data_IF_242202040404
#
_entry.id   IF_242202040404
#
_cell.length_a   1.000
_cell.length_b   1.000
_cell.length_c   1.000
_cell.angle_alpha   90.00
_cell.angle_beta   90.00
_cell.angle_gamma   90.00
#
_symmetry.space_group_name_H-M   'P 1'
#
loop_
_entity.id
_entity.type
_entity.pdbx_description
1 polymer ?
#
# COMPACT_ATOMS: atom_id res chain seq x y z
N UNK A 1 9.16 -0.45 23.46
CA UNK A 1 10.30 -0.52 22.44
C UNK A 1 9.42 -1.52 21.14
N UNK A 2 9.49 -0.99 20.16
CA UNK A 2 8.21 -1.61 19.37
C UNK A 2 9.20 -2.65 18.30
N UNK A 3 9.11 -3.76 18.51
CA UNK A 3 9.68 -5.03 17.79
C UNK A 3 8.53 -5.97 17.20
N UNK A 4 8.38 -5.70 15.96
CA UNK A 4 7.18 -6.55 15.36
C UNK A 4 7.41 -8.14 15.52
N UNK A 5 8.72 -8.25 15.47
CA UNK A 5 9.37 -9.74 15.65
C UNK A 5 9.48 -10.54 16.78
N UNK A 6 9.78 -9.60 17.97
CA UNK A 6 9.36 -9.61 19.79
C UNK A 6 8.01 -9.90 19.84
N UNK A 7 7.29 -8.91 19.61
CA UNK A 7 6.29 -9.04 20.56
C UNK A 7 4.92 -9.24 19.56
N UNK A 8 5.18 -9.75 18.10
CA UNK A 8 4.17 -9.96 16.81
C UNK A 8 2.72 -10.27 17.38
N UNK A 9 2.95 -11.61 18.38
CA UNK A 9 1.20 -12.44 19.13
C UNK A 9 0.79 -11.46 19.95
N UNK A 10 1.39 -10.16 20.50
CA UNK A 10 0.53 -9.02 21.43
C UNK A 10 -0.04 -8.32 20.24
N UNK A 11 0.91 -7.59 19.23
CA UNK A 11 0.29 -6.83 18.60
C UNK A 11 -0.80 -7.63 17.35
N UNK A 12 -0.40 -8.87 16.70
CA UNK A 12 -1.52 -9.07 16.42
C UNK A 12 -2.94 -9.38 16.82
N UNK A 13 -2.63 -9.89 18.44
CA UNK A 13 -4.21 -9.63 18.84
C UNK A 13 -4.79 -8.43 19.24
N UNK A 14 -3.78 -7.64 19.38
CA UNK A 14 -4.27 -6.13 20.00
C UNK A 14 -5.03 -5.75 18.51
N UNK A 15 -4.57 -5.51 17.11
CA UNK A 15 -4.99 -5.33 16.20
C UNK A 15 -6.21 -6.14 15.64
N UNK A 16 -6.51 -7.50 15.69
CA UNK A 16 -7.64 -8.32 15.80
C UNK A 16 -8.65 -7.75 16.09
N UNK A 17 -8.49 -7.19 17.67
CA UNK A 17 -9.75 -6.83 19.16
C UNK A 17 -10.24 -5.80 18.44
N UNK A 18 -9.35 -4.85 17.66
CA UNK A 18 -9.38 -3.43 16.93
C UNK A 18 -10.58 -4.02 15.44
N UNK A 19 -10.03 -4.32 14.94
CA UNK A 19 -11.11 -5.00 13.69
C UNK A 19 -12.02 -5.42 14.24
N UNK A 20 -12.68 -6.19 15.31
CA UNK A 20 -13.54 -6.64 15.27
C UNK A 20 -14.31 -6.00 16.06
N UNK A 21 -13.71 -4.76 17.12
CA UNK A 21 -14.42 -3.95 17.73
C UNK A 21 -15.05 -2.93 16.24
N UNK A 22 -14.67 -2.33 15.76
CA UNK A 22 -14.69 -1.55 14.52
C UNK A 22 -15.83 -2.41 13.77
N UNK A 23 -15.89 -3.51 13.22
CA UNK A 23 -17.05 -4.01 12.57
C UNK A 23 -18.16 -4.32 13.26
N UNK A 24 -18.14 -4.61 14.92
CA UNK A 24 -19.31 -4.21 16.01
C UNK A 24 -20.19 -3.37 15.22
N UNK A 25 -19.72 -2.41 15.65
CA UNK A 25 -19.79 -1.05 15.97
C UNK A 25 -20.42 -0.80 14.32
N UNK A 26 -19.77 -1.14 13.47
CA UNK A 26 -20.47 -0.77 11.66
C UNK A 26 -21.32 -1.92 11.95
N UNK A 27 -21.48 -2.88 11.85
CA UNK A 27 -22.63 -3.78 12.18
C UNK A 27 -23.68 -3.89 12.68
N UNK A 28 -24.17 -3.34 13.97
CA UNK A 28 -24.77 -2.29 14.90
C UNK A 28 -25.52 -1.36 14.06
N UNK A 29 -24.42 -0.83 13.45
CA UNK A 29 -25.50 0.85 12.98
C UNK A 29 -26.41 0.17 11.80
N UNK A 30 -25.30 -0.93 10.79
CA UNK A 30 -25.93 -0.65 9.22
C UNK A 30 -26.60 -2.11 8.93
N UNK A 31 -26.60 -3.14 10.16
CA UNK A 31 -27.10 -4.45 9.97
C UNK A 31 -28.47 -4.23 8.87
N UNK A 32 -29.43 -3.47 9.04
CA UNK A 32 -30.62 -3.43 8.05
C UNK A 32 -30.42 -3.43 7.15
N UNK A 33 -28.98 -2.74 6.49
CA UNK A 33 -28.74 -2.09 5.57
C UNK A 33 -28.00 -3.17 4.18
N UNK A 34 -28.13 -4.52 4.88
CA UNK A 34 -27.10 -5.67 4.46
C UNK A 34 -25.87 -5.00 3.73
N UNK A 35 -24.75 -5.80 4.65
CA UNK A 35 -23.22 -5.08 4.32
C UNK A 35 -23.01 -6.28 3.62
N UNK A 36 -22.24 -6.17 2.62
CA UNK A 36 -21.92 -7.27 1.97
C UNK A 36 -20.05 -7.36 1.36
N UNK A 37 -19.67 -6.10 2.65
CA UNK A 37 -18.60 -5.95 2.35
C UNK A 37 -17.74 -5.42 3.83
N UNK A 38 -16.78 -5.66 4.13
CA UNK A 38 -15.64 -4.84 4.92
C UNK A 38 -14.22 -5.03 4.47
N UNK A 39 -14.21 -3.48 5.14
CA UNK A 39 -12.75 -2.99 4.77
C UNK A 39 -11.78 -2.49 5.81
N UNK A 40 -10.42 -2.84 6.35
CA UNK A 40 -9.79 -2.24 6.68
C UNK A 40 -8.57 -1.36 5.37
N UNK A 41 -8.42 -0.28 5.94
CA UNK A 41 -7.96 0.92 5.25
C UNK A 41 -6.53 1.16 5.40
N UNK A 42 -5.57 1.49 4.89
CA UNK A 42 -4.09 1.40 4.82
C UNK A 42 -3.81 2.27 4.20
N UNK A 43 -2.93 3.55 4.52
CA UNK A 43 -1.87 4.46 3.78
C UNK A 43 -0.96 3.97 2.87
N UNK A 44 -0.54 4.82 1.79
CA UNK A 44 0.61 3.84 1.37
C UNK A 44 1.88 3.77 1.94
N UNK A 45 1.73 3.90 2.82
CA UNK A 45 2.98 3.82 3.95
C UNK A 45 2.92 2.52 4.49
N UNK A 46 1.49 1.82 4.52
CA UNK A 46 1.32 0.50 5.33
C UNK A 46 0.43 1.03 6.54
N UNK A 47 -0.05 2.20 7.01
CA UNK A 47 -0.34 2.17 8.17
C UNK A 47 -1.94 2.74 8.26
N UNK A 48 -2.41 1.75 9.25
CA UNK A 48 -4.20 1.26 9.18
C UNK A 48 -4.59 3.22 9.68
N UNK A 49 -6.03 3.41 8.61
CA UNK A 49 -6.17 4.81 8.70
C UNK A 49 -8.04 4.84 9.04
N UNK A 50 -8.94 3.88 8.95
CA UNK A 50 -9.95 3.87 9.22
C UNK A 50 -10.22 2.36 8.53
N UNK A 51 -11.55 1.48 9.30
CA UNK A 51 -12.01 0.83 8.58
C UNK A 51 -13.48 1.39 8.06
N UNK A 52 -14.36 0.72 6.71
CA UNK A 52 -15.40 0.92 6.53
C UNK A 52 -16.02 -0.22 6.03
N UNK A 53 -17.47 0.04 5.54
CA UNK A 53 -18.33 -1.53 5.05
C UNK A 53 -18.71 -0.88 3.72
N UNK A 54 -19.50 -1.42 3.34
CA UNK A 54 -20.07 -1.43 1.84
C UNK A 54 -21.74 -2.36 2.11
N UNK A 55 -22.72 -1.92 1.70
CA UNK A 55 -24.13 -2.08 1.81
C UNK A 55 -24.88 -2.29 0.69
N UNK A 56 -25.71 -2.83 0.91
CA UNK A 56 -26.67 -3.07 -0.59
C UNK A 56 -27.75 -1.56 -1.04
N UNK A 57 -27.40 -0.66 0.33
CA UNK A 57 -28.63 0.91 0.34
C UNK A 57 -27.18 1.50 -0.54
N UNK A 58 -25.71 1.58 -0.31
CA UNK A 58 -25.01 2.31 -1.42
C UNK A 58 -25.21 2.25 -2.54
N UNK A 59 -25.51 1.26 -2.74
CA UNK A 59 -25.96 0.92 -4.56
C UNK A 59 -26.71 1.68 -5.29
N UNK A 60 -27.94 2.09 -4.13
CA UNK A 60 -29.57 3.10 -4.71
C UNK A 60 -29.39 4.50 -5.27
N UNK A 61 -29.93 4.18 -6.41
CA UNK A 61 -29.77 5.53 -7.15
C UNK A 61 -30.43 6.64 -6.33
N UNK A 62 -29.28 7.52 -7.55
CA UNK A 62 -29.00 9.15 -7.36
C UNK A 62 -30.82 9.98 -6.46
N UNK A 63 -31.63 9.62 -7.03
CA UNK A 63 -32.79 9.82 -6.52
C UNK A 63 -33.42 9.46 -5.37
N UNK A 64 -33.00 7.97 -4.77
CA UNK A 64 -33.14 7.90 -3.17
C UNK A 64 -32.65 8.26 -2.79
N UNK A 65 -31.17 8.21 -2.48
CA UNK A 65 -30.06 9.03 -1.44
C UNK A 65 -28.88 9.51 -2.68
N UNK A 66 -28.80 10.61 -3.01
CA UNK A 66 -27.88 11.31 -3.60
C UNK A 66 -26.06 11.70 -2.55
N UNK A 67 -26.73 11.30 -1.18
CA UNK A 67 -25.03 11.32 -0.12
C UNK A 67 -24.51 9.56 0.07
N UNK A 68 -25.44 8.62 -0.49
CA UNK A 68 -25.02 7.06 -0.48
C UNK A 68 -24.88 6.63 -1.96
N UNK A 69 -25.27 7.02 -2.73
CA UNK A 69 -25.09 6.29 -3.79
C UNK A 69 -23.80 6.07 -4.31
N UNK A 70 -23.48 5.16 -4.89
CA UNK A 70 -22.35 4.57 -5.78
C UNK A 70 -23.00 3.69 -6.94
N UNK A 71 -22.40 4.37 -8.48
CA UNK A 71 -22.85 3.51 -9.24
C UNK A 71 -22.49 2.46 -9.16
N UNK A 72 -23.33 0.72 -9.89
CA UNK A 72 -22.39 -0.43 -10.07
C UNK A 72 -21.11 -0.35 -10.22
N UNK A 73 -20.90 0.21 -11.56
CA UNK A 73 -19.36 0.05 -11.64
C UNK A 73 -17.99 0.61 -10.64
N UNK A 74 -18.48 1.19 -9.69
CA UNK A 74 -17.53 1.65 -8.27
C UNK A 74 -18.41 0.96 -7.01
N UNK A 75 -19.08 -0.18 -7.22
CA UNK A 75 -19.47 -0.97 -6.13
C UNK A 75 -17.79 -1.40 -5.29
N UNK A 76 -16.92 -1.83 -6.40
CA UNK A 76 -15.81 -2.56 -5.17
C UNK A 76 -14.42 -1.48 -5.29
N UNK A 77 -14.87 -0.16 -5.55
CA UNK A 77 -14.01 0.97 -5.71
C UNK A 77 -14.09 1.43 -3.68
N UNK A 78 -12.94 1.11 -2.94
CA UNK A 78 -13.21 1.23 -1.79
C UNK A 78 -13.12 2.47 -0.87
N UNK A 79 -12.25 3.32 -1.71
CA UNK A 79 -12.31 4.54 -1.79
C UNK A 79 -13.27 5.21 -2.00
N UNK A 80 -14.23 5.16 -2.52
CA UNK A 80 -15.48 5.42 -2.21
C UNK A 80 -16.50 5.47 -1.33
N UNK A 81 -16.39 4.46 -0.48
CA UNK A 81 -17.27 3.81 0.42
C UNK A 81 -17.88 4.87 1.69
N UNK A 82 -18.38 5.33 1.67
CA UNK A 82 -18.77 6.00 2.70
C UNK A 82 -19.28 5.95 3.95
N UNK A 83 -19.33 4.36 4.42
CA UNK A 83 -19.64 4.18 5.68
C UNK A 83 -18.41 3.48 6.79
N UNK A 84 -17.59 4.73 6.91
CA UNK A 84 -16.49 4.49 8.19
C UNK A 84 -16.43 4.37 9.48
N UNK A 85 -15.77 3.63 10.11
CA UNK A 85 -15.91 3.81 11.31
C UNK A 85 -16.12 4.99 12.01
N UNK A 86 -16.46 5.01 13.12
CA UNK A 86 -16.52 6.80 14.19
C UNK A 86 -15.67 6.42 15.24
N UNK A 87 -15.24 4.64 15.71
CA UNK A 87 -14.17 4.75 17.02
C UNK A 87 -12.84 4.72 16.22
N UNK A 88 -12.54 5.49 15.62
CA UNK A 88 -10.84 5.64 15.21
C UNK A 88 -10.11 5.47 16.69
N UNK A 89 -10.37 5.99 17.39
CA UNK A 89 -9.34 6.04 18.79
C UNK A 89 -7.79 5.14 18.81
N UNK A 90 -9.13 4.03 19.01
CA UNK A 90 -7.91 3.02 18.88
C UNK A 90 -6.97 2.63 18.06
N UNK A 91 -7.06 2.42 16.79
CA UNK A 91 -6.84 2.32 15.26
C UNK A 91 -5.64 3.42 15.29
N UNK A 92 -6.26 4.96 15.80
CA UNK A 92 -5.32 6.01 15.63
C UNK A 92 -3.89 5.55 16.50
N UNK A 93 -4.07 5.13 17.77
CA UNK A 93 -3.69 4.86 18.47
C UNK A 93 -2.26 4.04 18.31
N UNK A 94 -2.76 2.52 17.47
CA UNK A 94 -2.62 1.39 16.79
C UNK A 94 -1.70 2.10 15.85
N UNK A 95 -2.20 2.85 14.70
CA UNK A 95 -1.14 3.75 13.83
C UNK A 95 -0.12 4.19 14.35
N UNK A 96 0.01 5.09 14.93
CA UNK A 96 1.39 5.63 15.68
C UNK A 96 2.03 5.02 16.09
N UNK A 97 1.53 3.70 17.04
CA UNK A 97 2.82 2.24 17.13
C UNK A 97 3.48 1.84 16.44
N UNK A 98 2.77 1.64 14.96
CA UNK A 98 3.06 1.47 13.71
C UNK A 98 4.51 1.73 13.02
N UNK A 99 3.83 3.20 13.37
CA UNK A 99 4.40 4.42 12.42
C UNK A 99 6.00 4.38 13.04
N UNK A 100 5.93 4.26 14.60
CA UNK A 100 7.10 4.58 15.45
C UNK A 100 8.12 3.46 15.27
N UNK A 101 7.61 2.41 14.75
CA UNK A 101 7.85 1.32 14.31
C UNK A 101 8.79 1.03 12.47
N UNK A 102 7.95 1.24 11.97
CA UNK A 102 8.21 1.92 10.64
C UNK A 102 9.71 2.44 10.58
N UNK A 103 9.73 3.85 11.64
CA UNK A 103 10.77 4.60 11.14
C UNK A 103 11.62 4.33 12.40
N UNK A 104 11.45 3.40 13.54
CA UNK A 104 13.05 2.87 13.78
C UNK A 104 13.11 1.78 13.10
N UNK A 105 12.62 1.64 12.31
CA UNK A 105 13.63 0.08 11.21
C UNK A 105 13.35 0.69 9.95
N UNK A 106 13.57 1.97 9.81
CA UNK A 106 13.95 3.26 8.75
C UNK A 106 15.46 2.90 7.83
N UNK A 107 16.77 2.64 9.17
CA UNK A 107 17.72 1.94 9.13
C UNK A 107 18.04 1.31 8.08
N UNK A 108 17.22 -0.03 8.17
CA UNK A 108 17.30 -1.44 7.47
C UNK A 108 16.39 -1.21 6.16
N UNK A 109 15.28 -0.61 6.59
CA UNK A 109 14.58 -0.21 4.80
C UNK A 109 15.26 0.52 3.59
N UNK A 110 16.59 1.25 3.92
CA UNK A 110 17.45 1.58 3.14
C UNK A 110 18.13 0.62 2.11
N UNK A 111 18.00 -0.54 2.02
CA UNK A 111 18.51 -1.50 1.18
C UNK A 111 17.19 -2.28 0.19
N UNK A 112 17.00 -2.09 -0.71
CA UNK A 112 15.75 -2.26 -1.50
C UNK A 112 15.15 -3.96 -0.86
N UNK A 113 16.49 -4.95 -0.96
CA UNK A 113 16.00 -6.43 -0.65
C UNK A 113 15.22 -6.63 0.97
N UNK A 114 15.88 -5.73 2.22
CA UNK A 114 15.07 -5.80 3.30
C UNK A 114 13.90 -4.58 2.99
N UNK A 115 13.88 -3.88 2.36
CA UNK A 115 12.43 -2.68 1.77
C UNK A 115 11.59 -3.51 1.50
N UNK A 116 12.00 -4.85 0.45
CA UNK A 116 10.52 -5.85 0.25
C UNK A 116 10.50 -7.18 0.68
N UNK A 117 11.43 -7.21 1.92
CA UNK A 117 11.16 -8.34 2.93
C UNK A 117 10.24 -7.88 4.12
N UNK A 118 10.67 -6.46 4.52
CA UNK A 118 10.04 -5.86 5.65
C UNK A 118 8.14 -5.11 5.00
N UNK A 119 7.73 -5.32 3.66
CA UNK A 119 6.74 -5.01 3.47
C UNK A 119 5.63 -6.27 3.18
N UNK A 120 6.76 -7.09 2.96
CA UNK A 120 6.00 -8.41 2.79
C UNK A 120 5.68 -8.92 4.02
N UNK A 121 6.49 -8.82 5.10
CA UNK A 121 6.08 -9.08 6.66
C UNK A 121 5.28 -8.45 7.27
N UNK A 122 5.00 -7.15 6.84
CA UNK A 122 3.78 -5.99 7.63
C UNK A 122 2.57 -6.83 6.32
N UNK A 123 2.80 -7.09 5.34
CA UNK A 123 1.71 -7.36 4.58
C UNK A 123 1.19 -8.64 4.78
N UNK A 124 1.58 -9.82 5.42
CA UNK A 124 1.38 -11.02 5.84
C UNK A 124 1.11 -10.50 7.67
N UNK A 125 1.59 -9.42 8.10
CA UNK A 125 0.90 -9.33 9.33
C UNK A 125 -0.75 -8.68 9.73
N UNK A 126 -1.09 -7.74 8.59
CA UNK A 126 -2.21 -7.13 8.30
C UNK A 126 -3.57 -8.48 7.82
N UNK A 127 -2.54 -9.06 7.17
CA UNK A 127 -3.67 -10.11 6.18
C UNK A 127 -4.19 -11.20 7.45
N UNK A 128 -2.77 -11.92 8.09
CA UNK A 128 -3.54 -12.52 9.24
C UNK A 128 -3.95 -11.91 10.41
N UNK A 129 -4.06 -11.05 11.08
CA UNK A 129 -4.91 -9.92 11.96
C UNK A 129 -6.13 -10.03 10.88
N UNK A 130 -6.56 -9.80 9.91
CA UNK A 130 -7.80 -9.47 9.27
C UNK A 130 -8.74 -10.95 8.99
N UNK A 131 -7.63 -12.17 9.01
CA UNK A 131 -7.58 -13.74 9.01
C UNK A 131 -8.80 -13.62 10.33
N UNK A 132 -7.40 -13.79 11.10
CA UNK A 132 -7.94 -14.16 12.74
C UNK A 132 -9.62 -13.34 13.09
N UNK A 133 -9.43 -11.41 13.23
CA UNK A 133 -10.69 -11.25 12.77
C UNK A 133 -11.72 -11.40 12.31
N UNK A 134 -11.89 -12.02 10.78
CA UNK A 134 -12.89 -12.61 10.50
C UNK A 134 -13.32 -14.31 10.88
N UNK A 135 -12.41 -14.33 11.73
CA UNK A 135 -12.91 -15.89 12.15
C UNK A 135 -13.87 -15.48 13.33
N UNK A 136 -13.22 -14.88 13.91
CA UNK A 136 -14.25 -13.86 15.51
C UNK A 136 -15.19 -13.62 14.90
N UNK A 137 -15.68 -12.97 13.92
CA UNK A 137 -16.51 -12.41 13.18
C UNK A 137 -17.73 -13.40 12.80
N UNK A 138 -17.37 -14.28 12.19
CA UNK A 138 -18.09 -15.39 11.70
C UNK A 138 -18.86 -15.87 12.45
N UNK A 139 -17.85 -16.60 13.83
CA UNK A 139 -18.53 -17.25 14.55
C UNK A 139 -19.41 -16.51 15.72
N UNK A 140 -19.13 -15.20 15.64
CA UNK A 140 -19.65 -14.48 16.48
C UNK A 140 -21.05 -14.47 16.09
N UNK A 141 -20.89 -13.92 15.26
CA UNK A 141 -22.32 -13.32 14.35
C UNK A 141 -23.10 -14.22 13.54
N UNK A 142 -22.35 -15.95 13.66
CA UNK A 142 -23.50 -17.01 12.57
C UNK A 142 -23.35 -16.53 11.10
N UNK A 143 -22.75 -16.02 10.61
CA UNK A 143 -22.57 -15.56 9.55
C UNK A 143 -22.15 -16.60 8.17
N UNK A 144 -22.36 -16.46 7.49
CA UNK A 144 -21.75 -17.90 6.30
C UNK A 144 -20.48 -17.14 5.58
N UNK A 145 -19.51 -17.83 4.92
CA UNK A 145 -18.82 -17.54 4.35
C UNK A 145 -18.43 -16.61 3.30
N UNK A 146 -19.73 -16.92 2.56
CA UNK A 146 -19.84 -15.88 1.52
C UNK A 146 -20.80 -14.77 1.38
N UNK A 147 -21.64 -14.56 2.87
CA UNK A 147 -22.27 -13.39 3.24
C UNK A 147 -21.44 -11.77 3.48
N UNK A 148 -20.11 -11.78 3.52
CA UNK A 148 -19.30 -10.36 3.70
C UNK A 148 -17.95 -10.61 3.32
N UNK A 149 -17.76 -9.62 2.55
CA UNK A 149 -16.39 -10.05 2.20
C UNK A 149 -15.26 -9.29 2.76
N UNK A 150 -14.62 -9.86 3.49
CA UNK A 150 -13.23 -9.55 4.18
C UNK A 150 -12.07 -8.48 3.30
N UNK A 151 -11.52 -7.60 3.16
CA UNK A 151 -10.72 -6.55 2.69
C UNK A 151 -9.73 -6.45 3.50
N UNK A 152 -8.19 -6.25 2.89
CA UNK A 152 -7.38 -5.06 3.50
C UNK A 152 -7.20 -4.21 2.21
N UNK A 153 -7.30 -3.21 2.59
CA UNK A 153 -6.73 -2.05 1.24
C UNK A 153 -6.16 -1.16 1.52
N UNK A 154 -4.98 -1.09 0.47
CA UNK A 154 -4.02 0.11 0.33
C UNK A 154 -3.95 1.01 -0.69
N UNK A 155 -4.28 2.30 -0.19
CA UNK A 155 -4.59 3.46 -0.84
C UNK A 155 -3.96 3.56 -2.02
N UNK A 156 -4.10 3.28 -3.33
CA UNK A 156 -3.09 3.89 -4.69
C UNK A 156 -2.39 2.20 -4.96
N UNK A 157 -2.76 1.14 -4.03
CA UNK A 157 -2.34 -0.36 -4.49
C UNK A 157 -3.51 -1.21 -4.76
N UNK A 158 -4.45 -1.37 -6.05
CA UNK A 158 -5.49 -2.10 -6.01
C UNK A 158 -4.93 -3.43 -6.36
N UNK A 159 -3.68 -3.58 -6.95
CA UNK A 159 -2.98 -5.04 -6.66
C UNK A 159 -2.79 -5.79 -5.24
N UNK A 160 -2.13 -5.24 -4.05
CA UNK A 160 -2.80 -5.61 -2.83
C UNK A 160 -4.03 -6.01 -2.64
N UNK A 161 -4.90 -5.35 -3.05
CA UNK A 161 -6.32 -5.48 -2.55
C UNK A 161 -6.91 -6.61 -3.25
N UNK A 162 -6.48 -7.12 -4.52
CA UNK A 162 -6.93 -8.06 -4.80
C UNK A 162 -6.60 -9.48 -4.30
N UNK A 163 -4.81 -8.77 -4.08
CA UNK A 163 -4.35 -10.30 -3.05
C UNK A 163 -4.86 -10.58 -1.64
N UNK A 164 -5.51 -9.29 -1.02
CA UNK A 164 -5.74 -9.60 0.03
C UNK A 164 -7.38 -10.19 -0.18
N UNK A 165 -8.26 -9.97 -0.92
CA UNK A 165 -9.38 -10.76 -1.12
C UNK A 165 -9.30 -12.21 -1.21
N UNK A 166 -8.31 -12.49 -2.49
CA UNK A 166 -7.93 -14.02 -2.50
C UNK A 166 -7.50 -14.88 -1.18
N UNK A 167 -6.91 -14.06 -0.51
CA UNK A 167 -6.79 -14.77 0.96
C UNK A 167 -7.47 -14.59 2.03
N UNK A 168 -8.30 -13.84 1.68
CA UNK A 168 -8.92 -13.50 3.00
C UNK A 168 -10.33 -14.49 3.03
N UNK A 169 -10.99 -14.61 1.84
CA UNK A 169 -12.28 -15.03 1.63
C UNK A 169 -12.20 -16.40 0.72
N UNK A 170 -13.25 -16.99 0.36
CA UNK A 170 -13.27 -18.18 -0.05
C UNK A 170 -13.90 -18.02 -1.43
N UNK A 171 -13.49 -18.56 -2.45
CA UNK A 171 -13.86 -18.93 -3.98
C UNK A 171 -15.39 -18.72 -4.37
N UNK A 172 -15.74 -17.73 -4.28
CA UNK A 172 -17.37 -17.29 -4.61
C UNK A 172 -17.67 -16.42 -5.90
N UNK A 173 -18.78 -16.35 -6.38
CA UNK A 173 -18.88 -15.41 -7.49
C UNK A 173 -18.59 -13.93 -7.11
N UNK A 174 -19.01 -13.41 -6.16
CA UNK A 174 -19.06 -12.06 -5.46
C UNK A 174 -17.24 -11.63 -5.08
N UNK A 175 -15.92 -12.99 -5.50
CA UNK A 175 -14.85 -12.80 -5.10
C UNK A 175 -14.39 -12.04 -6.24
N UNK A 176 -15.24 -13.14 -7.31
CA UNK A 176 -14.78 -13.13 -8.49
C UNK A 176 -14.51 -11.83 -9.68
N UNK A 177 -16.26 -11.28 -8.85
CA UNK A 177 -16.76 -9.93 -9.46
C UNK A 177 -15.44 -8.44 -9.01
N UNK A 178 -15.43 -8.96 -7.29
CA UNK A 178 -14.69 -7.52 -7.00
C UNK A 178 -12.98 -7.86 -7.30
N UNK A 179 -12.73 -9.18 -7.95
CA UNK A 179 -11.45 -8.92 -8.42
C UNK A 179 -11.29 -8.16 -10.15
N UNK A 180 -12.73 -8.46 -11.20
CA UNK A 180 -12.71 -8.05 -12.01
C UNK A 180 -12.74 -6.82 -12.31
N UNK A 181 -13.29 -6.11 -11.28
CA UNK A 181 -14.04 -4.74 -10.97
C UNK A 181 -12.16 -4.21 -10.76
N UNK A 182 -11.98 -4.72 -9.57
CA UNK A 182 -10.64 -4.06 -9.07
C UNK A 182 -9.43 -3.92 -10.34
N UNK A 183 -8.94 -5.38 -10.72
CA UNK A 183 -8.12 -5.45 -12.06
C UNK A 183 -8.79 -4.31 -13.57
N UNK A 184 -10.34 -4.31 -13.53
CA UNK A 184 -10.22 -2.97 -14.42
C UNK A 184 -10.01 -1.40 -14.09
N UNK A 185 -9.94 -1.38 -12.91
CA UNK A 185 -9.58 0.02 -12.64
C UNK A 185 -7.68 0.31 -12.38
N UNK A 186 -7.07 -0.76 -12.39
CA UNK A 186 -5.41 -0.92 -12.82
C UNK A 186 -5.41 -1.10 -13.94
N UNK A 187 -6.16 -1.47 -15.21
CA UNK A 187 -5.43 -1.53 -16.44
C UNK A 187 -6.33 0.22 -16.96
N UNK A 188 -7.34 0.40 -16.71
CA UNK A 188 -7.77 1.77 -16.78
C UNK A 188 -6.52 3.00 -15.78
N UNK A 189 -5.77 2.96 -14.63
CA UNK A 189 -5.04 3.67 -14.29
C UNK A 189 -3.49 3.62 -15.02
N UNK A 190 -3.47 2.35 -15.23
CA UNK A 190 -2.03 2.16 -15.94
C UNK A 190 -1.76 2.50 -17.27
N UNK A 191 -3.16 2.97 -18.50
CA UNK A 191 -3.33 3.23 -19.62
C UNK A 191 -2.98 4.42 -19.24
N UNK A 192 -3.49 5.53 -18.14
CA UNK A 192 -3.63 6.70 -17.62
C UNK A 192 -1.65 7.23 -17.11
N UNK A 193 -1.26 6.35 -16.51
CA UNK A 193 -0.33 6.36 -15.98
C UNK A 193 0.73 6.45 -16.32
N UNK A 194 0.94 6.30 -17.94
CA UNK A 194 1.97 6.45 -18.68
C UNK A 194 2.82 7.74 -19.29
N UNK A 195 2.23 9.26 -17.78
CA UNK A 195 2.75 10.42 -17.65
C UNK A 195 2.79 10.62 -15.87
N UNK A 196 3.55 9.60 -15.36
CA UNK A 196 4.25 10.64 -13.96
C UNK A 196 5.16 11.47 -14.10
N UNK A 197 4.50 12.41 -13.95
CA UNK A 197 4.82 13.94 -13.37
C UNK A 197 6.30 13.62 -12.53
N UNK A 198 7.06 13.84 -12.86
CA UNK A 198 8.47 14.00 -11.95
C UNK A 198 7.94 15.22 -10.73
N UNK A 199 8.26 15.04 -9.57
CA UNK A 199 8.24 15.69 -8.63
C UNK A 199 9.87 16.79 -9.12
N UNK A 200 9.40 18.30 -8.35
CA UNK A 200 10.88 18.67 -8.44
C UNK A 200 12.19 18.42 -7.62
N UNK A 201 12.23 17.37 -6.59
CA UNK A 201 12.99 16.54 -5.64
C UNK A 201 13.34 15.75 -6.80
N UNK A 202 12.46 14.59 -7.78
CA UNK A 202 12.84 13.96 -8.43
C UNK A 202 13.82 14.22 -9.56
N UNK A 203 13.35 15.59 -10.10
CA UNK A 203 14.66 16.31 -11.00
C UNK A 203 15.21 16.92 -10.61
N UNK A 204 15.45 17.39 -9.39
CA UNK A 204 16.88 17.81 -8.78
C UNK A 204 17.99 16.72 -8.93
N UNK A 205 17.62 15.50 -8.33
CA UNK A 205 18.48 14.05 -8.36
C UNK A 205 18.71 13.95 -9.33
N UNK A 206 17.80 13.92 -10.15
CA UNK A 206 18.09 13.10 -11.75
C UNK A 206 19.46 14.20 -12.18
N UNK A 207 19.04 15.59 -11.71
CA UNK A 207 20.30 16.47 -11.95
C UNK A 207 21.67 16.38 -11.46
N UNK A 208 21.77 16.09 -10.53
CA UNK A 208 22.60 15.57 -9.78
C UNK A 208 23.34 14.60 -10.20
N UNK A 209 22.74 13.57 -9.79
CA UNK A 209 23.62 12.17 -10.28
C UNK A 209 23.89 12.45 -11.85
N UNK A 210 23.54 13.16 -13.07
CA UNK A 210 23.84 13.17 -14.48
C UNK A 210 24.87 14.30 -14.47
N UNK A 211 25.04 15.37 -13.08
CA UNK A 211 26.23 16.61 -13.21
C UNK A 211 27.41 15.73 -12.64
N UNK A 212 27.19 14.95 -11.23
CA UNK A 212 28.56 13.58 -11.24
C UNK A 212 29.12 12.69 -11.96
N UNK A 213 27.87 12.50 -12.80
CA UNK A 213 28.30 11.42 -13.87
C UNK A 213 29.51 12.14 -15.09
N UNK A 214 29.34 13.67 -14.93
CA UNK A 214 30.19 14.84 -15.93
C UNK A 214 31.52 15.15 -15.37
N UNK A 215 31.47 15.03 -14.24
CA UNK A 215 32.74 15.61 -13.36
C UNK A 215 33.84 14.75 -12.87
N UNK A 216 33.10 12.84 -12.25
CA UNK A 216 34.39 12.25 -12.22
C UNK A 216 34.84 10.98 -13.38
N UNK A 217 36.14 11.26 -13.17
CA UNK A 217 36.88 10.88 -14.42
C UNK A 217 36.74 9.18 -13.87
N UNK A 218 37.09 8.68 -12.91
CA UNK A 218 36.64 7.38 -12.51
C UNK A 218 35.59 6.84 -11.85
N UNK A 219 34.34 6.97 -12.74
CA UNK A 219 33.04 6.52 -12.83
C UNK A 219 32.84 5.57 -11.39
N UNK A 220 33.37 4.55 -10.90
CA UNK A 220 32.51 3.44 -10.10
C UNK A 220 32.95 3.88 -8.85
N UNK A 221 33.90 4.60 -7.99
CA UNK A 221 33.94 4.59 -6.98
C UNK A 221 33.08 6.04 -6.42
N UNK A 222 33.77 6.90 -7.08
CA UNK A 222 32.61 8.23 -6.91
C UNK A 222 31.23 8.30 -7.04
N UNK A 223 30.58 7.94 -7.77
CA UNK A 223 29.12 7.25 -8.13
C UNK A 223 28.87 7.24 -6.87
N UNK A 224 29.29 5.23 -7.01
CA UNK A 224 28.59 4.49 -5.82
C UNK A 224 28.52 4.89 -4.78
N UNK A 225 29.66 5.98 -3.94
CA UNK A 225 29.88 6.79 -2.62
C UNK A 225 28.65 7.35 -2.42
N UNK A 226 28.43 8.40 -3.63
CA UNK A 226 27.94 9.30 -3.96
C UNK A 226 26.03 8.50 -3.16
N UNK A 227 26.10 7.88 -4.27
CA UNK A 227 24.39 6.90 -4.18
C UNK A 227 24.25 5.99 -3.29
N UNK A 228 25.17 5.56 -1.96
CA UNK A 228 25.34 5.41 -0.94
C UNK A 228 24.90 6.71 0.23
N UNK A 229 25.42 7.38 -0.20
CA UNK A 229 24.71 8.73 1.10
C UNK A 229 23.45 9.51 0.48
N UNK A 230 22.77 9.26 -1.12
CA UNK A 230 21.53 9.30 -1.38
C UNK A 230 20.79 8.81 -0.36
N UNK A 231 21.09 7.29 -0.60
CA UNK A 231 20.21 6.35 0.04
C UNK A 231 19.84 6.54 1.46
N UNK A 232 20.96 7.00 2.26
CA UNK A 232 20.79 7.29 3.63
C UNK A 232 20.16 8.88 3.78
N UNK A 233 19.96 9.55 2.82
CA UNK A 233 18.77 10.54 2.72
C UNK A 233 17.91 10.47 3.39
N UNK A 234 17.30 10.78 4.08
CA UNK A 234 15.68 11.03 4.84
C UNK A 234 14.37 10.98 3.99
N UNK A 235 14.65 11.67 2.56
CA UNK A 235 13.73 12.17 1.86
C UNK A 235 13.98 10.99 0.66
N UNK A 236 15.36 10.02 0.70
CA UNK A 236 15.26 9.05 0.06
C UNK A 236 13.49 7.99 -0.72
N UNK A 237 12.94 7.76 0.06
CA UNK A 237 12.06 7.19 0.16
C UNK A 237 10.65 7.87 -0.58
N UNK A 238 10.92 9.73 -0.44
CA UNK A 238 9.89 10.29 -1.01
C UNK A 238 10.02 10.49 -2.62
N UNK A 239 11.18 10.23 -3.10
CA UNK A 239 11.11 9.90 -4.96
C UNK A 239 10.80 8.88 -5.77
N UNK A 240 10.69 9.44 -6.94
CA UNK A 240 10.13 8.07 -7.77
C UNK A 240 10.71 6.83 -7.13
N UNK A 241 9.63 5.70 -7.12
CA UNK A 241 10.52 4.48 -7.51
C UNK A 241 11.34 4.06 -8.26
N UNK A 242 11.31 4.17 -9.70
CA UNK A 242 11.96 3.76 -10.51
C UNK A 242 13.86 4.81 -10.45
N UNK A 243 13.23 5.95 -9.92
CA UNK A 243 14.87 6.87 -9.18
C UNK A 243 15.65 5.76 -8.77
N UNK A 244 14.85 5.47 -7.05
CA UNK A 244 15.21 4.91 -6.39
C UNK A 244 15.73 3.10 -6.54
N UNK A 245 15.84 3.06 -7.23
CA UNK A 245 15.73 1.56 -8.36
C UNK A 245 17.36 1.52 -8.73
N UNK A 246 17.43 2.94 -9.71
CA UNK A 246 18.24 3.36 -10.29
C UNK A 246 19.51 3.77 -9.43
N UNK A 247 18.99 4.73 -8.42
CA UNK A 247 20.11 4.97 -6.85
C UNK A 247 21.17 4.20 -6.62
N UNK A 248 20.33 2.99 -6.12
CA UNK A 248 20.44 1.79 -5.80
C UNK A 248 20.95 0.63 -6.24
N UNK A 249 20.72 0.73 -7.80
CA UNK A 249 22.17 0.15 -8.76
C UNK A 249 23.15 0.61 -8.57
N UNK A 250 23.50 1.79 -8.95
CA UNK A 250 24.31 2.65 -8.44
C UNK A 250 25.51 2.10 -7.26
N UNK A 251 24.87 2.52 -6.38
CA UNK A 251 25.47 2.23 -4.76
C UNK A 251 26.01 0.98 -5.00
N UNK A 252 25.05 -0.30 -5.32
CA UNK A 252 25.86 -1.26 -5.27
C UNK A 252 26.93 -1.92 -6.27
N UNK A 253 27.51 -1.42 -6.64
CA UNK A 253 28.48 -1.42 -7.96
C UNK A 253 29.89 -1.68 -7.08
N UNK A 254 30.05 -2.12 -6.39
CA UNK A 254 31.25 -2.50 -5.34
C UNK A 254 30.79 -4.08 -4.75
N UNK A 255 29.73 -4.51 -4.95
CA UNK A 255 28.80 -5.68 -4.25
C UNK A 255 28.84 -6.69 -5.58
N UNK A 256 29.95 -7.53 -5.81
CA UNK A 256 29.38 -8.93 -6.89
C UNK A 256 28.95 -8.41 -8.32
N UNK A 257 28.78 -7.71 -8.96
CA UNK A 257 27.94 -6.97 -10.05
C UNK A 257 28.71 -6.57 -11.08
N UNK A 258 28.73 -6.60 -12.70
CA UNK A 258 29.08 -6.36 -13.36
C UNK A 258 29.02 -4.27 -13.35
N UNK A 259 29.82 -3.66 -13.06
CA UNK A 259 29.27 -2.24 -12.77
C UNK A 259 28.98 -1.64 -13.96
N UNK A 260 27.87 -1.25 -13.72
CA UNK A 260 26.56 -0.38 -14.90
C UNK A 260 27.84 0.56 -15.21
N UNK A 261 27.71 0.95 -16.36
CA UNK A 261 29.17 1.53 -17.36
C UNK A 261 27.72 3.17 -17.10
N UNK A 262 28.90 4.43 -17.59
CA UNK A 262 28.24 5.37 -17.24
C UNK A 262 27.61 5.71 -18.67
N UNK A 263 27.83 4.98 -19.34
CA UNK A 263 26.37 5.07 -20.30
C UNK A 263 25.29 4.82 -20.58
N UNK A 264 24.95 3.43 -19.46
CA UNK A 264 23.91 2.33 -18.86
C UNK A 264 23.08 4.10 -17.90
N UNK A 265 23.90 4.38 -17.11
CA UNK A 265 23.31 5.36 -16.05
C UNK A 265 22.66 6.28 -16.69
N UNK A 266 23.67 7.05 -17.50
CA UNK A 266 22.40 8.00 -18.32
C UNK A 266 21.94 7.62 -19.41
N UNK A 267 21.63 6.63 -19.92
CA UNK A 267 20.41 5.52 -20.98
C UNK A 267 19.07 6.19 -19.91
N UNK A 268 19.44 5.29 -18.66
CA UNK A 268 18.60 5.11 -17.68
C UNK A 268 17.79 6.63 -17.16
N UNK A 269 18.61 7.89 -16.39
CA UNK A 269 18.48 8.70 -16.64
C UNK A 269 17.56 9.84 -17.83
N UNK A 270 18.01 9.09 -18.99
CA UNK A 270 17.28 9.40 -20.55
C UNK A 270 16.14 9.39 -20.43
N UNK A 271 15.43 8.25 -19.53
CA UNK A 271 14.28 7.63 -20.04
C UNK A 271 13.50 8.66 -19.41
N UNK A 272 13.37 9.09 -18.03
CA UNK A 272 12.57 9.81 -17.62
C UNK A 272 12.03 11.04 -17.91
N UNK A 273 12.79 11.64 -18.58
CA UNK A 273 13.06 12.91 -19.49
C UNK A 273 11.81 12.86 -21.00
N UNK A 274 12.68 11.34 -21.68
CA UNK A 274 11.40 10.92 -22.47
C UNK A 274 9.81 11.09 -22.68
N UNK A 275 9.63 10.67 -21.36
CA UNK A 275 8.15 10.45 -20.65
C UNK A 275 7.79 11.23 -20.41
N UNK A 276 8.21 12.43 -19.93
CA UNK A 276 7.72 13.75 -20.15
C UNK A 276 7.34 14.65 -21.12
N UNK A 277 7.44 14.52 -22.21
CA UNK A 277 7.88 15.24 -23.91
C UNK A 277 6.39 14.65 -24.75
N UNK A 278 5.92 13.79 -23.91
CA UNK A 278 4.12 13.36 -24.34
C UNK A 278 3.14 13.32 -23.69
#
# INVERSE_FOLDING_TARGET
MFDLKKDHAEYLSTLEKIIVNEFEALYSKYAEQSIYAFALVLDERMLPLYTTVSTNKSLLNQEENRFQYLADTQQWHIDKWKYQSIHLQELNLFSRKISDYIQQSRLIITNLKFKNEFYDDLTSFYLQAMHDARQNIMYKYMLDEDDILFIVHQTGNEEFTVQSIKHLNNTSATVFEAIADLRSIVLFKEKNNLNHKLSQQDKDVLIDLRQLLKITSSVELGISYQAQLLIRDPYFLDLNQDIQCLIQDIATMDDHHPPLTKSEILERIQRFYMHEAV
#
